data_IF_450131302594
#
_entry.id   IF_450131302594
#
_cell.length_a   1.000
_cell.length_b   1.000
_cell.length_c   1.000
_cell.angle_alpha   90.00
_cell.angle_beta   90.00
_cell.angle_gamma   90.00
#
_symmetry.space_group_name_H-M   'P 1'
#
loop_
_entity.id
_entity.type
_entity.pdbx_description
1 polymer ?
#
# COMPACT_ATOMS: atom_id res chain seq x y z
N UNK A 1 4.22 -9.59 9.43
CA UNK A 1 4.50 -8.91 10.32
C UNK A 1 5.12 -9.16 11.31
N UNK A 2 5.84 -8.36 11.97
CA UNK A 2 6.94 -8.94 13.03
C UNK A 2 7.01 -7.23 14.20
N UNK A 3 7.20 -7.84 15.38
CA UNK A 3 7.49 -6.93 16.38
C UNK A 3 8.62 -6.16 15.83
N UNK A 4 8.98 -4.92 16.28
CA UNK A 4 9.88 -3.95 16.35
C UNK A 4 10.15 -3.69 17.59
N UNK A 5 11.05 -3.05 18.60
CA UNK A 5 11.34 -1.89 19.55
C UNK A 5 11.67 -0.58 19.23
N UNK A 6 11.51 0.22 19.75
CA UNK A 6 12.19 1.94 19.86
C UNK A 6 13.07 1.48 21.74
N UNK A 7 14.17 2.64 20.98
CA UNK A 7 14.83 2.89 21.91
C UNK A 7 14.54 3.29 23.42
N UNK A 8 12.99 3.98 23.65
CA UNK A 8 12.02 4.55 24.38
C UNK A 8 11.24 3.23 24.99
N UNK A 9 11.62 2.05 24.63
CA UNK A 9 11.11 0.95 24.97
C UNK A 9 9.44 0.33 24.33
N UNK A 10 9.05 1.06 24.10
CA UNK A 10 7.81 1.27 23.00
C UNK A 10 7.98 -0.06 21.90
N UNK A 11 7.20 -1.35 22.15
CA UNK A 11 6.88 -2.33 21.04
C UNK A 11 5.75 -1.53 19.70
N UNK A 12 6.49 -1.65 18.60
CA UNK A 12 5.64 -0.98 17.52
C UNK A 12 5.77 -2.61 16.88
N UNK A 13 4.44 -2.24 15.62
CA UNK A 13 4.55 -3.42 14.31
C UNK A 13 4.37 -3.73 13.64
N UNK A 14 5.52 -3.98 13.11
CA UNK A 14 5.57 -3.00 11.37
C UNK A 14 5.37 -5.04 10.52
N UNK A 15 4.87 -4.07 9.13
CA UNK A 15 4.57 -4.89 8.05
C UNK A 15 6.08 -4.98 7.38
N UNK A 16 5.94 -6.05 6.70
CA UNK A 16 7.21 -6.38 5.46
C UNK A 16 6.59 -6.28 4.04
N UNK A 17 7.42 -5.30 3.59
CA UNK A 17 7.20 -4.87 2.09
C UNK A 17 8.27 -5.35 1.08
N UNK A 18 8.26 -6.70 0.43
CA UNK A 18 9.22 -7.08 0.06
C UNK A 18 9.30 -6.36 -1.94
N UNK A 19 9.96 -5.64 -2.00
CA UNK A 19 9.91 -5.12 -4.02
C UNK A 19 10.52 -6.21 -4.45
N UNK A 20 9.90 -6.92 -5.75
CA UNK A 20 10.17 -8.06 -6.55
C UNK A 20 9.81 -7.37 -7.74
N UNK A 21 10.86 -7.53 -9.02
CA UNK A 21 10.96 -7.48 -9.90
C UNK A 21 10.30 -6.36 -10.33
N UNK A 22 10.32 -5.03 -9.96
CA UNK A 22 9.59 -3.61 -9.96
C UNK A 22 10.47 -2.80 -11.27
N UNK A 23 9.90 -2.54 -12.26
CA UNK A 23 10.66 -1.81 -13.05
C UNK A 23 9.45 -1.37 -13.91
N UNK A 24 9.75 0.10 -14.31
CA UNK A 24 9.06 1.59 -15.06
C UNK A 24 8.86 0.68 -16.59
N UNK A 25 7.28 1.00 -17.08
CA UNK A 25 6.78 0.39 -18.32
C UNK A 25 6.61 1.05 -19.35
N UNK A 26 6.13 2.45 -18.92
CA UNK A 26 5.62 3.37 -19.75
C UNK A 26 6.18 4.64 -19.27
N UNK A 27 5.96 6.17 -19.86
CA UNK A 27 5.90 7.11 -19.63
C UNK A 27 4.82 7.62 -20.29
N UNK A 28 4.44 8.68 -19.80
CA UNK A 28 2.88 8.79 -19.82
C UNK A 28 2.70 10.77 -20.32
N UNK A 29 2.63 11.40 -20.93
CA UNK A 29 3.25 13.05 -20.56
C UNK A 29 2.03 13.55 -20.43
N UNK A 30 1.80 14.41 -19.80
CA UNK A 30 0.62 15.39 -19.18
C UNK A 30 -0.01 15.67 -20.38
N UNK A 31 0.31 15.88 -21.41
CA UNK A 31 -0.83 15.96 -22.86
C UNK A 31 -1.62 14.98 -23.02
N UNK A 32 -1.10 13.44 -22.95
CA UNK A 32 -2.01 12.54 -23.09
C UNK A 32 -2.69 12.17 -22.16
N UNK A 33 -2.15 12.33 -20.99
CA UNK A 33 -2.50 11.74 -19.51
C UNK A 33 -4.14 12.97 -19.28
N UNK A 34 -4.38 14.10 -19.97
CA UNK A 34 -5.42 15.14 -19.62
C UNK A 34 -5.11 16.28 -18.68
N UNK A 35 -3.66 16.79 -19.06
CA UNK A 35 -3.66 18.00 -18.74
C UNK A 35 -2.49 18.54 -17.33
N UNK A 36 -3.21 17.43 -16.47
CA UNK A 36 -2.91 17.88 -15.07
C UNK A 36 -1.33 17.27 -14.44
N UNK A 37 -0.77 16.17 -14.88
CA UNK A 37 0.62 15.71 -14.81
C UNK A 37 0.71 14.66 -15.47
N UNK A 38 2.53 14.47 -15.24
CA UNK A 38 2.53 13.21 -15.78
C UNK A 38 2.59 11.96 -15.40
N UNK A 39 2.96 10.58 -15.84
CA UNK A 39 2.26 9.08 -15.11
C UNK A 39 3.22 8.45 -15.39
N UNK A 40 3.92 8.02 -14.66
CA UNK A 40 4.26 6.37 -14.93
C UNK A 40 3.82 5.13 -14.87
N UNK A 41 3.86 4.76 -15.70
CA UNK A 41 3.44 3.06 -15.12
C UNK A 41 4.36 2.35 -14.59
N UNK A 42 4.39 1.40 -13.61
CA UNK A 42 4.98 0.84 -12.99
C UNK A 42 4.87 -0.55 -13.27
N UNK A 43 5.43 -1.85 -13.42
CA UNK A 43 4.79 -3.07 -12.90
C UNK A 43 5.79 -3.86 -12.25
N UNK A 44 4.76 -4.82 -11.14
CA UNK A 44 5.59 -5.35 -10.45
C UNK A 44 5.24 -7.19 -10.32
N UNK A 45 6.51 -7.75 -9.71
CA UNK A 45 5.96 -9.30 -9.63
C UNK A 45 6.21 -10.06 -11.11
N UNK A 46 7.37 -10.76 -11.33
CA UNK A 46 6.75 -11.61 -12.68
C UNK A 46 5.96 -12.34 -13.40
N UNK A 47 5.63 -13.07 -13.96
CA UNK A 47 4.56 -13.75 -13.99
C UNK A 47 4.70 -14.30 -15.59
N UNK A 48 4.23 -15.85 -15.67
CA UNK A 48 4.03 -16.92 -17.27
C UNK A 48 3.95 -16.04 -17.97
N UNK A 49 4.50 -15.87 -19.12
CA UNK A 49 3.29 -14.69 -20.57
C UNK A 49 2.97 -15.83 -20.78
N UNK A 50 2.48 -16.86 -20.73
CA UNK A 50 1.64 -17.94 -21.36
C UNK A 50 -0.03 -17.70 -21.16
N UNK A 51 -0.25 -17.04 -20.00
CA UNK A 51 -1.68 -17.20 -19.64
C UNK A 51 -2.71 -16.06 -20.42
N UNK A 52 -1.86 -15.13 -21.22
CA UNK A 52 -2.34 -13.71 -21.92
C UNK A 52 -1.89 -13.78 -23.41
N UNK A 53 -3.18 -13.40 -23.71
CA UNK A 53 -2.86 -13.31 -25.04
C UNK A 53 -1.87 -12.37 -25.41
N UNK A 54 -1.34 -11.66 -26.70
CA UNK A 54 -0.20 -11.19 -27.31
C UNK A 54 -0.55 -9.87 -27.03
N UNK A 55 -1.45 -9.07 -27.49
CA UNK A 55 -1.90 -7.78 -26.76
C UNK A 55 -1.77 -7.32 -25.81
N UNK A 56 -1.63 -8.11 -24.73
CA UNK A 56 -1.52 -7.64 -23.00
C UNK A 56 0.25 -7.73 -23.06
N UNK A 57 0.97 -8.23 -23.65
CA UNK A 57 2.31 -8.23 -23.90
C UNK A 57 3.47 -6.54 -24.45
N UNK A 58 2.58 -5.90 -25.12
CA UNK A 58 2.56 -4.93 -25.91
C UNK A 58 3.57 -3.97 -25.34
N UNK A 59 2.94 -3.32 -24.25
CA UNK A 59 3.45 -2.50 -23.50
C UNK A 59 5.26 -3.22 -22.35
N UNK A 60 4.71 -4.38 -22.51
CA UNK A 60 6.24 -5.00 -21.68
C UNK A 60 7.12 -5.47 -22.92
N UNK A 61 6.84 -5.61 -23.77
CA UNK A 61 7.82 -5.94 -24.97
C UNK A 61 8.82 -4.66 -25.61
N UNK A 62 7.96 -3.22 -25.84
CA UNK A 62 8.29 -2.23 -25.70
C UNK A 62 9.47 -1.73 -24.53
N UNK A 63 9.21 -1.94 -23.29
CA UNK A 63 10.07 -1.30 -22.21
C UNK A 63 11.05 -2.38 -22.02
N UNK A 64 10.74 -3.83 -23.07
CA UNK A 64 12.24 -5.00 -22.40
C UNK A 64 12.51 -6.08 -21.24
N UNK A 65 11.37 -6.14 -20.25
CA UNK A 65 10.86 -6.52 -19.32
C UNK A 65 10.01 -7.16 -19.47
N UNK A 66 10.12 -8.90 -18.58
CA UNK A 66 8.95 -9.62 -18.43
C UNK A 66 7.66 -9.17 -18.35
N UNK A 67 6.55 -10.04 -18.47
CA UNK A 67 5.42 -10.05 -18.09
C UNK A 67 5.15 -9.40 -16.59
N UNK A 68 4.56 -8.08 -15.96
CA UNK A 68 4.29 -8.31 -14.55
C UNK A 68 3.10 -8.24 -14.40
N UNK A 69 2.68 -9.04 -13.18
CA UNK A 69 1.56 -9.31 -12.41
C UNK A 69 0.61 -8.12 -12.40
N UNK A 70 1.06 -7.41 -11.44
CA UNK A 70 0.20 -6.04 -11.40
C UNK A 70 0.52 -4.77 -11.78
N UNK A 71 0.01 -3.78 -12.66
CA UNK A 71 0.66 -2.64 -13.26
C UNK A 71 -0.20 -1.59 -12.35
N UNK A 72 0.75 -0.38 -12.08
CA UNK A 72 -0.14 0.60 -11.14
C UNK A 72 0.48 1.55 -11.95
N UNK A 73 0.17 2.91 -11.96
CA UNK A 73 -0.10 4.58 -12.44
C UNK A 73 0.27 5.16 -11.14
N UNK A 74 1.73 5.95 -11.71
CA UNK A 74 1.89 6.93 -10.41
C UNK A 74 1.80 8.45 -11.52
N UNK A 75 1.22 9.20 -10.41
CA UNK A 75 1.46 10.39 -10.87
C UNK A 75 2.67 11.52 -10.52
N UNK A 76 3.46 11.93 -11.68
CA UNK A 76 4.73 12.17 -11.38
C UNK A 76 4.98 13.80 -11.98
N UNK A 77 6.26 14.51 -11.49
CA UNK A 77 6.23 15.84 -11.82
C UNK A 77 7.53 15.68 -12.93
N UNK A 78 7.40 16.71 -13.96
CA UNK A 78 8.39 16.66 -15.17
C UNK A 78 10.11 16.41 -14.81
N UNK A 79 10.14 16.48 -13.83
CA UNK A 79 11.93 16.52 -13.11
C UNK A 79 11.93 14.89 -12.65
N UNK A 80 11.00 14.22 -12.45
CA UNK A 80 10.94 13.08 -12.03
C UNK A 80 10.48 12.25 -13.18
N UNK A 81 10.94 12.34 -14.06
CA UNK A 81 10.85 11.63 -15.54
C UNK A 81 12.14 10.15 -15.27
N UNK A 82 11.67 8.79 -14.87
CA UNK A 82 12.47 7.70 -15.34
C UNK A 82 11.93 7.04 -16.48
N UNK A 83 13.76 6.49 -17.76
CA UNK A 83 13.24 6.03 -18.48
C UNK A 83 12.73 4.35 -18.35
N UNK A 84 11.70 4.05 -19.54
CA UNK A 84 11.26 2.53 -19.35
C UNK A 84 12.02 1.80 -19.41
N UNK A 85 11.95 0.50 -18.90
CA UNK A 85 13.05 -0.60 -18.39
C UNK A 85 13.50 -0.40 -17.09
N UNK A 86 13.89 1.22 -16.60
CA UNK A 86 14.67 1.05 -15.65
C UNK A 86 14.05 0.17 -14.10
N UNK A 87 14.57 -0.79 -13.52
CA UNK A 87 14.60 -1.03 -11.89
C UNK A 87 14.32 -0.32 -10.81
N UNK A 88 13.70 -0.96 -10.23
CA UNK A 88 13.17 0.13 -8.67
C UNK A 88 13.75 -0.93 -7.78
N UNK A 89 14.23 -0.42 -7.02
CA UNK A 89 14.91 -0.99 -5.82
C UNK A 89 13.95 -0.74 -4.38
N UNK A 90 14.47 -1.28 -3.50
CA UNK A 90 13.46 -0.70 -2.14
C UNK A 90 14.39 0.37 -1.13
N UNK A 91 15.15 0.84 -1.66
CA UNK A 91 16.44 1.77 -1.64
C UNK A 91 15.95 3.28 -1.85
N UNK A 92 14.60 3.27 -2.61
CA UNK A 92 13.73 4.25 -3.24
C UNK A 92 13.55 4.46 -2.36
N UNK A 93 13.05 4.18 -0.97
CA UNK A 93 12.71 4.64 0.35
C UNK A 93 13.74 4.89 1.38
N UNK A 94 13.76 5.99 2.18
CA UNK A 94 14.49 6.16 3.11
C UNK A 94 13.98 6.02 4.50
N UNK A 95 14.85 5.18 5.75
CA UNK A 95 13.92 5.26 7.12
C UNK A 95 13.74 6.92 7.29
N UNK A 96 12.57 6.94 8.39
CA UNK A 96 12.07 7.84 8.57
C UNK A 96 10.76 8.40 7.90
N UNK A 97 11.01 8.27 6.51
CA UNK A 97 9.82 8.93 5.88
C UNK A 97 8.46 8.13 6.35
N UNK A 98 7.33 8.36 5.77
CA UNK A 98 6.08 8.46 5.72
C UNK A 98 5.63 8.18 4.31
N UNK A 99 5.15 6.86 4.32
CA UNK A 99 4.68 6.52 2.96
C UNK A 99 2.98 5.78 3.42
N UNK A 100 2.35 5.95 2.38
CA UNK A 100 1.11 5.96 2.05
C UNK A 100 1.00 4.26 1.15
N UNK A 101 0.11 3.68 1.41
CA UNK A 101 0.47 2.19 0.89
C UNK A 101 -1.52 1.92 0.49
N UNK A 102 -1.48 1.49 -1.02
CA UNK A 102 -2.63 1.12 -1.57
C UNK A 102 -2.67 -0.31 -1.96
N UNK A 103 -3.87 -0.90 -1.05
CA UNK A 103 -4.30 -2.47 -1.44
C UNK A 103 -5.65 -2.37 -1.92
N UNK A 104 -6.18 -3.78 -2.11
CA UNK A 104 -7.09 -4.73 -2.51
C UNK A 104 -7.01 -5.22 -1.02
N UNK A 105 -8.49 -5.24 -0.37
CA UNK A 105 -8.91 -5.41 1.14
C UNK A 105 -9.37 -6.94 1.01
N UNK A 106 -9.16 -7.61 1.95
CA UNK A 106 -9.73 -9.22 2.65
C UNK A 106 -11.12 -9.02 1.59
N UNK A 107 -11.08 -10.25 0.77
CA UNK A 107 -12.69 -10.35 0.69
C UNK A 107 -13.33 -11.13 1.28
N UNK A 108 -14.49 -10.50 2.31
CA UNK A 108 -15.56 -11.03 2.81
C UNK A 108 -16.33 -12.04 2.51
N UNK A 109 -16.89 -11.37 1.36
CA UNK A 109 -17.99 -11.87 0.57
C UNK A 109 -19.40 -10.88 0.74
N UNK A 110 -20.07 -12.00 0.66
CA UNK A 110 -21.87 -11.27 0.30
C UNK A 110 -21.66 -11.45 2.43
N UNK A 111 -21.82 -9.99 2.90
CA UNK A 111 -21.76 -10.01 4.73
C UNK A 111 -23.78 -9.05 5.14
N UNK A 112 -23.96 -9.59 6.20
CA UNK A 112 -25.22 -8.67 6.83
C UNK A 112 -24.46 -7.73 7.61
N UNK A 113 -25.45 -7.06 7.80
CA UNK A 113 -25.38 -5.44 8.29
C UNK A 113 -24.75 -5.16 9.39
N UNK A 114 -24.60 -6.47 10.72
CA UNK A 114 -23.71 -6.73 11.64
C UNK A 114 -22.51 -6.57 11.31
N UNK A 115 -22.17 -7.29 9.90
CA UNK A 115 -20.41 -7.23 10.02
C UNK A 115 -20.62 -6.23 8.82
N UNK A 116 -20.86 -5.93 8.92
CA UNK A 116 -20.69 -5.04 7.43
C UNK A 116 -20.18 -3.23 8.09
N UNK A 117 -21.28 -3.38 8.52
CA UNK A 117 -21.67 -1.98 8.78
C UNK A 117 -21.56 -1.60 10.45
N UNK A 118 -21.32 -2.90 11.52
CA UNK A 118 -21.34 -2.25 12.79
C UNK A 118 -22.68 -2.21 13.31
N UNK A 119 -23.62 -2.78 13.21
CA UNK A 119 -25.02 -2.59 13.52
C UNK A 119 -25.48 -3.81 14.79
N UNK A 120 -25.87 -2.76 15.58
CA UNK A 120 -26.07 -3.44 17.07
C UNK A 120 -27.12 -4.81 17.02
N UNK A 121 -27.54 -4.92 15.99
CA UNK A 121 -28.72 -5.94 16.02
C UNK A 121 -30.12 -5.63 16.77
N UNK A 122 -30.04 -7.07 17.56
CA UNK A 122 -31.82 -6.78 18.46
C UNK A 122 -31.37 -7.64 19.55
N UNK A 123 -31.73 -7.70 20.72
CA UNK A 123 -31.58 -8.39 21.92
C UNK A 123 -31.87 -10.38 21.39
N UNK A 124 -30.68 -10.81 22.27
CA UNK A 124 -31.37 -12.17 22.31
C UNK A 124 -32.52 -12.89 23.24
N UNK A 125 -32.99 -12.13 24.08
CA UNK A 125 -34.14 -12.88 24.89
C UNK A 125 -35.27 -11.77 25.08
N UNK A 126 -36.24 -11.81 25.54
CA UNK A 126 -37.45 -11.26 25.89
C UNK A 126 -38.27 -11.41 24.86
N UNK A 127 -38.77 -12.55 24.22
CA UNK A 127 -39.41 -12.74 22.77
C UNK A 127 -39.06 -12.15 21.56
N UNK A 128 -37.88 -11.91 21.50
CA UNK A 128 -37.54 -11.63 20.29
C UNK A 128 -37.62 -12.37 19.20
N UNK A 129 -38.45 -12.54 18.27
CA UNK A 129 -38.30 -14.01 16.80
C UNK A 129 -38.03 -13.59 16.23
N UNK A 130 -36.83 -14.38 15.50
CA UNK A 130 -36.27 -14.53 13.87
C UNK A 130 -35.64 -12.94 13.72
N UNK A 131 -35.81 -12.67 14.46
CA UNK A 131 -34.98 -11.16 14.11
C UNK A 131 -33.15 -10.41 14.79
N UNK A 132 -32.91 -11.02 15.25
CA UNK A 132 -31.28 -10.74 16.19
C UNK A 132 -30.45 -10.26 15.09
N UNK A 133 -30.86 -10.02 13.95
CA UNK A 133 -28.72 -10.02 13.05
C UNK A 133 -29.84 -8.75 11.62
N UNK A 134 -31.08 -8.78 12.23
CA UNK A 134 -31.78 -7.54 10.91
C UNK A 134 -31.32 -6.44 10.97
N UNK A 135 -31.79 -5.68 10.14
CA UNK A 135 -31.40 -4.11 9.90
C UNK A 135 -32.20 -3.05 10.51
N UNK A 136 -33.24 -3.22 10.87
CA UNK A 136 -34.49 -2.96 11.60
C UNK A 136 -35.24 -1.77 10.96
N UNK A 137 -35.57 -0.53 10.97
CA UNK A 137 -36.20 0.21 10.14
C UNK A 137 -35.14 1.05 8.96
N UNK A 138 -35.50 1.03 7.69
CA UNK A 138 -34.39 1.24 6.81
C UNK A 138 -35.30 2.22 6.14
N UNK A 139 -35.74 3.46 6.50
CA UNK A 139 -36.62 4.40 6.21
C UNK A 139 -37.66 5.14 7.26
N UNK A 140 -38.07 6.15 6.56
CA UNK A 140 -39.02 6.95 7.12
C UNK A 140 -40.17 6.86 6.54
N UNK A 141 -41.75 6.78 6.83
CA UNK A 141 -42.65 6.57 6.34
C UNK A 141 -43.20 7.94 5.17
N UNK A 142 -42.24 9.23 5.49
CA UNK A 142 -43.01 10.29 4.64
C UNK A 142 -42.32 10.28 4.23
N UNK A 143 -40.79 9.64 3.50
CA UNK A 143 -40.01 9.73 2.33
C UNK A 143 -40.62 8.68 1.18
N UNK A 144 -41.48 7.97 1.78
CA UNK A 144 -41.98 6.82 0.50
C UNK A 144 -41.31 6.24 -0.13
N UNK A 145 -39.75 5.86 0.18
CA UNK A 145 -38.43 5.69 -0.65
C UNK A 145 -37.14 5.15 0.43
N UNK A 146 -36.31 4.46 0.22
CA UNK A 146 -34.50 4.59 0.69
C UNK A 146 -34.04 5.79 -0.55
N UNK A 147 -33.20 6.25 0.98
CA UNK A 147 -32.06 7.29 0.70
C UNK A 147 -31.20 6.18 0.00
N UNK A 148 -31.14 6.72 -1.39
CA UNK A 148 -29.43 6.42 -2.12
C UNK A 148 -28.35 6.63 -1.01
N UNK A 149 -27.73 5.38 -1.02
CA UNK A 149 -26.38 5.45 0.31
C UNK A 149 -27.12 4.25 1.27
N UNK A 150 -28.07 4.39 1.55
CA UNK A 150 -28.56 3.66 3.00
C UNK A 150 -27.99 2.21 3.24
N UNK A 151 -26.99 2.19 4.26
CA UNK A 151 -26.26 1.14 4.78
C UNK A 151 -27.17 -0.20 4.67
N UNK A 152 -26.48 -1.02 4.00
CA UNK A 152 -27.86 -2.03 3.51
C UNK A 152 -26.96 -3.82 3.35
N UNK A 153 -27.10 -4.93 3.69
CA UNK A 153 -26.00 -6.23 3.45
C UNK A 153 -25.70 -6.31 1.76
N UNK A 154 -24.65 -6.75 2.08
CA UNK A 154 -23.95 -7.08 0.72
C UNK A 154 -22.62 -7.47 0.50
N UNK A 155 -21.57 -7.38 -0.29
CA UNK A 155 -20.63 -7.41 -0.82
C UNK A 155 -19.56 -6.65 -0.13
N UNK A 156 -18.74 -7.31 1.01
CA UNK A 156 -17.72 -6.26 1.94
C UNK A 156 -16.39 -6.94 1.44
N UNK A 157 -15.17 -5.98 1.45
CA UNK A 157 -13.91 -6.38 1.04
C UNK A 157 -13.56 -6.19 -0.50
N UNK A 158 -12.23 -6.68 -0.54
CA UNK A 158 -11.93 -6.95 -2.48
C UNK A 158 -12.56 -6.02 -2.97
N UNK A 159 -12.24 -4.02 -2.40
CA UNK A 159 -11.77 -3.13 -2.32
C UNK A 159 -10.64 -2.28 -2.28
N UNK A 160 -10.38 -1.27 -3.13
CA UNK A 160 -8.76 -1.09 -3.17
C UNK A 160 -9.18 0.07 -1.68
N UNK A 161 -8.13 0.05 -1.22
CA UNK A 161 -8.14 1.06 0.25
C UNK A 161 -6.28 1.45 0.67
N UNK A 162 -6.30 2.87 1.17
CA UNK A 162 -5.00 3.23 1.01
C UNK A 162 -5.17 3.49 2.85
N UNK A 163 -4.09 3.32 3.55
CA UNK A 163 -3.71 3.56 4.88
C UNK A 163 -2.67 4.71 4.16
N UNK A 164 -2.75 5.71 4.96
CA UNK A 164 -1.80 7.08 4.85
C UNK A 164 -1.14 7.28 6.50
N UNK A 165 0.28 7.99 5.89
CA UNK A 165 1.05 8.48 6.93
C UNK A 165 1.98 7.21 7.60
N UNK A 166 1.97 6.04 7.05
CA UNK A 166 2.49 4.91 7.78
C UNK A 166 4.36 5.14 7.65
N UNK A 167 4.99 5.06 8.67
CA UNK A 167 6.97 5.48 8.74
C UNK A 167 6.67 4.08 8.80
N UNK A 168 8.59 4.45 7.59
CA UNK A 168 9.22 3.56 7.15
C UNK A 168 10.50 3.10 8.09
N UNK A 169 10.43 2.37 8.98
CA UNK A 169 11.37 2.07 10.23
C UNK A 169 12.86 1.51 9.66
N UNK A 170 12.83 -0.08 8.99
CA UNK A 170 14.12 -0.03 8.31
C UNK A 170 13.87 -0.58 6.59
N UNK A 171 15.27 -0.38 6.08
CA UNK A 171 15.27 -0.89 4.93
C UNK A 171 15.98 -1.84 4.74
N UNK A 172 16.02 -2.81 3.94
CA UNK A 172 17.01 -3.95 3.86
C UNK A 172 17.52 -3.78 2.09
N UNK A 173 18.40 -3.76 1.98
CA UNK A 173 18.83 -4.05 0.60
C UNK A 173 19.45 -4.81 0.15
N UNK A 174 19.51 -5.47 0.78
CA UNK A 174 19.92 -7.11 0.21
C UNK A 174 18.99 -8.01 -0.54
N UNK A 175 17.55 -8.32 0.21
CA UNK A 175 16.73 -8.61 -0.05
C UNK A 175 15.52 -7.80 -0.33
N UNK A 176 15.72 -6.43 -0.65
CA UNK A 176 14.31 -5.60 -1.23
C UNK A 176 13.29 -5.31 0.10
N UNK A 177 13.90 -5.28 0.98
CA UNK A 177 12.61 -5.26 2.08
C UNK A 177 12.30 -3.72 2.72
N UNK A 178 11.28 -3.47 2.30
CA UNK A 178 10.70 -2.29 3.70
C UNK A 178 10.38 -2.07 4.74
N UNK A 179 10.50 -2.16 5.71
CA UNK A 179 9.55 -2.40 6.83
C UNK A 179 8.56 -1.00 7.22
N UNK A 180 7.37 -1.05 7.46
CA UNK A 180 6.38 -0.08 6.55
C UNK A 180 5.39 -0.36 8.48
N UNK A 181 5.66 0.48 9.10
CA UNK A 181 4.59 0.94 10.27
C UNK A 181 3.23 -0.06 10.43
N UNK A 182 2.91 -0.67 11.97
CA UNK A 182 1.50 -1.08 11.37
C UNK A 182 0.96 -2.10 10.17
N UNK A 183 -0.47 -2.04 10.29
CA UNK A 183 -1.18 -3.07 9.50
C UNK A 183 -1.32 -2.30 7.66
N UNK A 184 -0.98 -2.80 6.36
CA UNK A 184 -1.08 -2.74 5.77
C UNK A 184 -2.46 -3.40 5.04
N UNK A 185 -3.30 -2.68 3.94
CA UNK A 185 -4.74 -3.28 3.19
C UNK A 185 -4.42 -4.98 2.75
N UNK A 186 -4.83 -5.56 3.25
CA UNK A 186 -4.86 -7.08 2.02
C UNK A 186 -4.15 -8.33 2.54
N UNK A 187 -4.61 -9.55 2.05
CA UNK A 187 -3.76 -10.60 2.45
C UNK A 187 -2.34 -10.74 2.60
N UNK A 188 -1.85 -12.00 2.99
CA UNK A 188 -0.26 -11.85 3.09
C UNK A 188 -0.05 -12.16 1.84
N UNK A 189 1.16 -11.78 1.25
CA UNK A 189 1.43 -12.05 -0.33
C UNK A 189 0.95 -11.58 -1.14
N UNK A 190 0.00 -10.51 -1.15
CA UNK A 190 -0.69 -9.53 -2.11
C UNK A 190 0.11 -8.73 -2.48
N UNK A 191 -0.22 -8.15 -4.01
CA UNK A 191 0.76 -6.65 -4.24
C UNK A 191 0.51 -5.83 -4.02
N UNK A 192 0.73 -4.70 -3.48
CA UNK A 192 0.64 -3.47 -3.16
C UNK A 192 0.84 -2.36 -3.85
N UNK A 193 0.44 -1.15 -3.96
CA UNK A 193 0.96 -0.06 -4.04
C UNK A 193 1.49 0.79 -3.15
N UNK A 194 2.75 1.48 -3.28
CA UNK A 194 3.31 2.23 -2.28
C UNK A 194 3.80 3.50 -2.85
N UNK A 195 3.70 4.79 -2.09
CA UNK A 195 4.42 5.89 -2.73
C UNK A 195 3.92 6.72 -1.64
N UNK A 196 4.62 8.44 -1.80
CA UNK A 196 5.40 9.53 -0.89
C UNK A 196 3.81 9.49 -0.40
N UNK A 197 3.76 9.79 1.01
CA UNK A 197 2.83 9.99 1.71
C UNK A 197 2.22 10.99 0.79
N UNK A 198 1.00 11.58 1.25
CA UNK A 198 0.10 13.09 0.61
C UNK A 198 -0.19 13.85 1.63
N UNK A 199 0.00 13.68 2.74
CA UNK A 199 -0.78 14.58 4.18
C UNK A 199 0.44 15.17 3.66
N UNK A 200 -0.43 16.60 4.21
CA UNK A 200 0.52 17.75 4.75
C UNK A 200 1.43 17.81 5.46
N UNK A 201 1.32 17.56 6.47
CA UNK A 201 2.13 17.37 7.76
C UNK A 201 3.61 16.69 7.22
N UNK A 202 3.72 15.60 6.72
CA UNK A 202 4.89 15.02 5.99
C UNK A 202 5.51 15.59 4.67
N UNK A 203 4.96 16.96 3.95
CA UNK A 203 5.88 16.74 2.87
C UNK A 203 6.89 17.21 3.02
N UNK A 204 7.36 18.10 4.12
CA UNK A 204 8.67 18.74 4.41
C UNK A 204 9.85 17.58 5.31
N UNK A 205 8.77 16.38 5.40
CA UNK A 205 9.25 15.46 6.22
C UNK A 205 10.80 14.52 5.97
N UNK A 206 10.34 14.56 4.60
CA UNK A 206 11.54 13.85 3.61
C UNK A 206 12.86 14.61 3.24
N UNK A 207 13.35 14.58 4.40
CA UNK A 207 14.75 15.52 4.24
C UNK A 207 15.84 15.72 2.73
N UNK A 208 15.89 14.55 2.22
CA UNK A 208 16.69 14.14 0.89
C UNK A 208 16.39 12.59 0.31
N UNK A 209 14.76 12.27 0.12
CA UNK A 209 15.11 11.00 -0.55
C UNK A 209 15.92 10.83 -2.31
N UNK A 210 16.32 10.13 -2.23
CA UNK A 210 16.77 9.58 -3.26
C UNK A 210 15.92 10.36 -4.86
N UNK A 211 16.51 10.73 -5.57
CA UNK A 211 15.56 11.56 -6.87
C UNK A 211 16.26 11.83 -8.25
N UNK A 212 15.95 11.45 -9.04
CA UNK A 212 14.39 10.79 -9.11
C UNK A 212 13.95 9.16 -8.74
N UNK A 213 15.22 8.49 -8.93
CA UNK A 213 15.01 7.46 -7.99
C UNK A 213 16.81 6.87 -7.27
N UNK A 214 16.79 5.46 -6.18
CA UNK A 214 18.05 5.45 -5.76
C UNK A 214 18.40 4.63 -7.17
N UNK A 215 19.89 4.18 -8.10
CA UNK A 215 20.58 3.49 -8.95
C UNK A 215 21.42 2.71 -7.82
N UNK A 216 21.08 1.54 -8.30
CA UNK A 216 22.36 0.56 -7.96
C UNK A 216 23.86 0.78 -8.51
N UNK A 217 24.17 1.58 -9.49
CA UNK A 217 24.97 1.20 -10.50
C UNK A 217 26.55 2.69 -10.23
N UNK A 218 26.07 3.06 -9.04
CA UNK A 218 26.51 4.23 -8.21
C UNK A 218 27.82 3.80 -7.53
N UNK A 219 28.89 4.37 -7.07
CA UNK A 219 29.94 3.80 -6.31
C UNK A 219 30.16 4.09 -4.61
N UNK A 220 28.40 3.98 -4.28
CA UNK A 220 28.23 3.95 -2.48
C UNK A 220 27.56 2.92 -2.70
N UNK A 221 27.91 1.96 -1.83
CA UNK A 221 27.75 0.60 -1.80
C UNK A 221 27.27 0.94 -0.32
N UNK A 222 25.60 0.64 0.02
CA UNK A 222 24.67 0.77 0.92
C UNK A 222 24.73 -0.07 1.94
N UNK A 223 24.72 0.06 3.05
CA UNK A 223 24.84 -1.30 4.11
C UNK A 223 23.47 -2.16 4.27
N UNK A 224 23.81 -3.18 4.37
CA UNK A 224 22.49 -4.63 4.26
C UNK A 224 21.31 -4.08 5.07
N UNK A 225 21.66 -3.36 6.21
CA UNK A 225 20.56 -2.79 6.96
C UNK A 225 20.24 -1.30 7.33
N UNK A 226 19.20 -0.35 6.66
CA UNK A 226 19.56 0.90 6.71
C UNK A 226 18.44 1.55 8.14
N UNK A 227 18.36 1.62 9.27
CA UNK A 227 17.45 1.94 10.66
C UNK A 227 17.05 3.20 10.62
N UNK A 228 16.11 3.27 11.18
CA UNK A 228 15.69 4.85 12.19
C UNK A 228 16.35 5.05 13.08
N UNK A 229 16.62 5.92 13.27
CA UNK A 229 17.51 6.71 14.59
C UNK A 229 16.63 6.03 16.17
N UNK A 230 15.43 5.71 15.49
CA UNK A 230 14.28 6.08 17.22
C UNK A 230 14.33 4.20 17.37
N UNK A 231 14.40 3.51 16.45
CA UNK A 231 15.12 1.90 16.44
C UNK A 231 15.75 1.20 17.66
N UNK A 232 15.59 0.05 18.32
CA UNK A 232 16.66 -0.39 19.05
C UNK A 232 17.14 -1.68 18.18
N UNK A 233 18.45 -1.66 17.30
CA UNK A 233 19.28 -2.79 17.22
C UNK A 233 19.30 -4.13 17.96
N UNK A 234 19.05 -5.07 17.83
CA UNK A 234 19.59 -6.50 18.69
C UNK A 234 20.87 -6.66 19.04
N UNK A 235 22.05 -5.81 18.15
CA UNK A 235 23.54 -5.65 18.46
C UNK A 235 23.81 -4.82 19.38
N UNK A 236 22.56 -3.93 20.13
CA UNK A 236 22.56 -2.68 20.73
C UNK A 236 23.01 -3.46 21.87
N UNK A 237 23.85 -2.65 22.96
CA UNK A 237 23.12 -2.83 24.46
C UNK A 237 21.78 -2.83 25.00
N UNK A 238 21.88 -3.79 26.08
CA UNK A 238 20.27 -3.80 26.25
C UNK A 238 19.86 -1.64 26.85
N UNK A 239 18.13 -1.59 26.71
CA UNK A 239 18.29 -0.09 26.87
C UNK A 239 18.35 -0.16 28.61
N UNK A 240 18.95 0.79 29.23
CA UNK A 240 19.01 1.00 30.41
C UNK A 240 18.06 2.36 31.09
N UNK A 241 17.13 2.94 31.61
CA UNK A 241 16.39 3.83 31.84
C UNK A 241 17.39 4.67 33.22
N UNK A 242 18.11 5.14 33.60
CA UNK A 242 18.49 6.17 34.41
C UNK A 242 17.64 7.30 34.86
#
# INVERSE_FOLDING_TARGET
MMPIWTKSGEKRAVTLLKVQDCHVLRYVSKEESGGKTAKLLVGGKNVSPFSKPESAHEIFKEAGVPRKQKVSTFNVTDDAIIKPGTPLYAAHFRPGQFVDVTAKTVGKGFQGVMKRWGFKGQPASHGQTKTHRRPGAISTNKAAKVYRGKKMPGKMGNIYRTSFGLKVWRINTKHDIIYVNGSVPGHTNCLVKVRDSKLPTYKDCNKNPPFPTFFADGDEELPEDLFDEEIFQFTDPSVTFT
#
